data_IF_072231099630
#
_entry.id   IF_072231099630
#
_cell.length_a   1.000
_cell.length_b   1.000
_cell.length_c   1.000
_cell.angle_alpha   90.00
_cell.angle_beta   90.00
_cell.angle_gamma   90.00
#
_symmetry.space_group_name_H-M   'P 1'
#
loop_
_entity.id
_entity.type
_entity.pdbx_description
1 polymer ?
#
# COMPACT_ATOMS: atom_id res chain seq x y z
N UNK A 1 24.15 -3.39 2.87
CA UNK A 1 22.75 -3.93 2.68
C UNK A 1 22.78 -4.51 4.59
N UNK A 2 21.05 -3.87 4.70
CA UNK A 2 20.63 -4.37 5.76
C UNK A 2 20.39 -5.79 5.56
N UNK A 3 20.37 -6.98 6.43
CA UNK A 3 19.67 -7.54 6.72
C UNK A 3 18.17 -8.22 7.12
N UNK A 4 17.29 -8.90 6.01
CA UNK A 4 15.72 -8.83 6.62
C UNK A 4 15.53 -9.48 8.04
N UNK A 5 14.85 -8.58 8.89
CA UNK A 5 14.79 -9.17 10.19
C UNK A 5 13.09 -10.05 10.09
N UNK A 6 12.48 -9.62 9.33
CA UNK A 6 11.06 -10.12 9.55
C UNK A 6 10.56 -10.13 7.75
N UNK A 7 9.79 -10.97 7.45
CA UNK A 7 9.36 -11.29 6.25
C UNK A 7 7.90 -11.53 6.04
N UNK A 8 6.54 -10.77 5.99
CA UNK A 8 5.61 -11.60 5.91
C UNK A 8 4.69 -10.84 4.62
N UNK A 9 3.96 -12.28 4.32
CA UNK A 9 3.06 -11.59 3.19
C UNK A 9 1.64 -12.06 3.23
N UNK A 10 0.89 -10.88 2.91
CA UNK A 10 -0.43 -11.43 3.40
C UNK A 10 -1.29 -11.15 2.20
N UNK A 11 -2.31 -12.14 1.98
CA UNK A 11 -3.29 -12.04 0.33
C UNK A 11 -4.64 -10.93 0.72
N UNK A 12 -5.04 -10.35 -0.53
CA UNK A 12 -5.89 -9.57 -0.25
C UNK A 12 -6.74 -9.52 -1.25
N UNK A 13 -8.05 -9.79 -0.84
CA UNK A 13 -9.28 -10.24 -2.35
C UNK A 13 -9.83 -9.04 -2.61
N UNK A 14 -9.72 -9.36 -3.92
CA UNK A 14 -10.23 -7.96 -4.79
C UNK A 14 -12.10 -7.85 -4.94
N UNK A 15 -12.40 -7.03 -4.21
CA UNK A 15 -13.80 -6.57 -4.33
C UNK A 15 -14.51 -6.55 -3.06
N UNK A 16 -13.94 -7.22 -1.56
CA UNK A 16 -14.41 -7.34 -0.68
C UNK A 16 -14.15 -6.74 0.26
N UNK A 17 -15.31 -5.74 -0.36
CA UNK A 17 -15.21 -4.35 1.25
C UNK A 17 -15.33 -4.64 2.47
N UNK A 18 -16.10 -5.55 3.04
CA UNK A 18 -16.20 -6.23 4.41
C UNK A 18 -15.06 -6.58 4.62
N UNK A 19 -14.07 -7.01 4.41
CA UNK A 19 -12.68 -6.52 4.80
C UNK A 19 -11.69 -6.57 4.88
N UNK A 20 -11.45 -4.85 3.76
CA UNK A 20 -11.26 -3.84 3.53
C UNK A 20 -10.29 -3.26 4.86
N UNK A 21 -9.16 -2.90 4.33
CA UNK A 21 -8.31 -2.24 6.16
C UNK A 21 -7.46 -3.78 7.09
N UNK A 22 -8.47 -4.82 6.68
CA UNK A 22 -7.95 -5.78 8.36
C UNK A 22 -6.23 -6.32 7.76
N UNK A 23 -5.86 -6.10 6.34
CA UNK A 23 -4.25 -5.81 6.28
C UNK A 23 -3.49 -5.00 6.62
N UNK A 24 -4.08 -3.58 6.19
CA UNK A 24 -3.29 -2.86 7.15
C UNK A 24 -3.55 -3.13 8.74
N UNK A 25 -4.37 -3.53 9.34
CA UNK A 25 -4.83 -3.01 10.68
C UNK A 25 -3.63 -4.36 11.34
N UNK A 26 -3.44 -5.40 10.46
CA UNK A 26 -2.61 -6.69 11.12
C UNK A 26 -0.99 -5.91 11.07
N UNK A 27 -0.75 -5.57 9.88
CA UNK A 27 0.76 -5.31 9.81
C UNK A 27 0.79 -3.49 11.11
N UNK A 28 -0.04 -2.75 11.51
CA UNK A 28 -0.21 -2.14 12.47
C UNK A 28 0.05 -2.66 13.66
N UNK A 29 -0.13 -3.71 13.99
CA UNK A 29 -0.12 -4.66 15.24
C UNK A 29 1.06 -5.18 14.80
N UNK A 30 1.79 -6.08 14.48
CA UNK A 30 3.00 -6.08 14.00
C UNK A 30 4.05 -5.25 14.32
N UNK A 31 4.05 -4.32 13.59
CA UNK A 31 4.99 -3.51 13.61
C UNK A 31 5.04 -2.40 14.68
N UNK A 32 3.91 -2.18 15.72
CA UNK A 32 3.77 -1.44 16.76
C UNK A 32 4.31 -2.68 18.01
N UNK A 33 3.89 -4.08 17.91
CA UNK A 33 4.74 -5.03 18.64
C UNK A 33 6.10 -4.73 18.52
N UNK A 34 6.59 -4.91 17.55
CA UNK A 34 8.16 -4.66 17.10
C UNK A 34 8.42 -3.45 17.98
N UNK A 35 8.28 -2.15 18.32
CA UNK A 35 8.40 -1.17 19.16
C UNK A 35 8.98 0.03 17.71
N UNK A 36 7.99 -0.17 16.52
CA UNK A 36 8.58 1.13 15.72
C UNK A 36 7.84 2.53 16.11
N UNK A 37 8.76 3.39 15.65
CA UNK A 37 8.20 4.58 16.20
C UNK A 37 7.26 5.09 15.45
N UNK A 38 6.29 5.55 16.32
CA UNK A 38 5.00 6.33 16.27
C UNK A 38 4.91 6.96 15.15
N UNK A 39 5.79 8.27 15.05
CA UNK A 39 5.91 8.33 13.75
C UNK A 39 6.26 7.87 11.93
N UNK A 40 6.91 6.56 11.96
CA UNK A 40 7.41 5.64 11.14
C UNK A 40 6.46 4.74 11.07
N UNK A 41 5.48 4.25 12.11
CA UNK A 41 4.30 3.67 11.86
C UNK A 41 2.98 3.93 11.64
N UNK A 42 3.02 5.25 11.95
CA UNK A 42 1.72 6.34 11.13
C UNK A 42 2.13 5.90 9.84
N UNK A 43 3.19 6.42 9.08
CA UNK A 43 3.46 6.67 7.68
C UNK A 43 3.08 5.49 7.26
N UNK A 44 3.71 4.22 7.54
CA UNK A 44 3.54 2.98 7.25
C UNK A 44 2.40 2.31 7.46
N UNK A 45 1.23 2.39 7.73
CA UNK A 45 -0.29 2.42 7.96
C UNK A 45 -0.56 2.66 6.74
N UNK A 46 -0.21 4.24 7.11
CA UNK A 46 -0.94 4.97 5.60
C UNK A 46 -0.81 4.35 4.08
N UNK A 47 0.85 3.79 4.24
CA UNK A 47 0.80 3.29 3.05
C UNK A 47 0.15 2.29 2.66
N UNK A 48 0.62 1.28 3.73
CA UNK A 48 -0.25 0.04 3.46
C UNK A 48 -1.70 0.30 3.45
N UNK A 49 -2.35 0.84 4.20
CA UNK A 49 -3.86 0.90 3.93
C UNK A 49 -4.36 1.24 2.38
N UNK A 50 -3.43 2.41 1.55
CA UNK A 50 -3.53 3.03 0.58
C UNK A 50 -3.94 2.10 -0.45
N UNK A 51 -2.60 0.95 -0.27
CA UNK A 51 -2.29 0.07 -1.71
C UNK A 51 -3.37 -1.27 -1.28
N UNK A 52 -3.32 -1.38 -0.21
CA UNK A 52 -4.70 -2.43 -0.03
C UNK A 52 -5.70 -2.08 -0.43
N UNK A 53 -6.36 -1.02 -0.35
CA UNK A 53 -7.48 -0.14 -0.98
C UNK A 53 -7.31 -0.29 -2.58
N UNK A 54 -6.46 -0.11 -2.98
CA UNK A 54 -6.10 -0.05 -4.52
C UNK A 54 -6.49 -1.35 -5.21
N UNK A 55 -6.12 -2.54 -4.21
CA UNK A 55 -6.18 -4.07 -4.80
C UNK A 55 -7.52 -3.91 -4.62
N UNK A 56 -8.09 -4.01 -3.81
CA UNK A 56 -9.99 -4.15 -3.21
C UNK A 56 -10.41 -3.58 -4.20
N UNK A 57 -10.43 -2.59 -4.50
CA UNK A 57 -11.45 -1.47 -5.31
C UNK A 57 -11.33 -2.12 -7.09
N UNK A 58 -10.15 -2.36 -7.31
CA UNK A 58 -9.65 -2.33 -8.87
C UNK A 58 -9.20 -3.45 -9.15
N UNK A 59 -8.46 -4.80 -8.01
CA UNK A 59 -8.14 -5.67 -8.55
C UNK A 59 -8.58 -7.40 -8.35
N UNK A 60 -8.52 -8.02 -8.92
CA UNK A 60 -9.30 -9.48 -8.52
C UNK A 60 -8.48 -9.75 -7.34
N UNK A 61 -7.39 -10.12 -7.16
CA UNK A 61 -6.03 -10.20 -6.24
C UNK A 61 -5.27 -9.62 -5.79
N UNK A 62 -4.64 -9.52 -4.94
CA UNK A 62 -3.49 -8.93 -4.83
C UNK A 62 -2.63 -9.52 -3.44
N UNK A 63 -0.96 -9.56 -3.25
CA UNK A 63 -0.63 -9.69 -2.38
C UNK A 63 0.59 -8.85 -1.57
N UNK A 64 0.14 -8.61 -0.65
CA UNK A 64 0.88 -7.82 0.01
C UNK A 64 2.57 -8.24 0.84
N UNK A 65 3.30 -7.70 0.54
CA UNK A 65 4.76 -8.42 1.44
C UNK A 65 5.55 -7.56 2.06
N UNK A 66 5.23 -7.54 3.63
CA UNK A 66 6.15 -6.39 4.62
C UNK A 66 7.26 -7.47 4.91
N UNK A 67 8.44 -6.25 4.71
CA UNK A 67 9.76 -6.83 4.74
C UNK A 67 10.38 -5.39 5.36
N UNK A 68 11.09 -5.84 6.79
CA UNK A 68 11.71 -5.23 8.02
C UNK A 68 13.11 -5.78 8.11
N UNK A 69 13.96 -4.04 7.60
CA UNK A 69 15.58 -4.53 8.25
C UNK A 69 15.37 -3.66 9.39
N UNK A 70 17.13 -3.65 9.87
CA UNK A 70 17.12 -2.44 10.81
C UNK A 70 17.15 -1.32 10.50
N UNK A 71 17.44 -0.68 8.99
CA UNK A 71 17.03 0.77 8.09
C UNK A 71 15.80 0.82 8.13
N UNK A 72 15.15 0.08 7.67
CA UNK A 72 14.08 0.53 6.77
C UNK A 72 12.63 -0.63 6.71
N UNK A 73 11.74 0.01 6.59
CA UNK A 73 10.29 -1.11 6.37
C UNK A 73 10.21 -0.88 4.85
N UNK A 74 9.88 -2.02 3.84
CA UNK A 74 9.63 -2.10 2.52
C UNK A 74 8.30 -2.52 2.50
N UNK A 75 7.29 -1.82 2.23
CA UNK A 75 5.80 -2.86 1.69
C UNK A 75 6.20 -2.86 -0.09
N UNK A 76 5.63 -3.86 -0.59
CA UNK A 76 6.23 -4.60 -1.77
C UNK A 76 3.84 -5.26 -2.28
N UNK A 77 3.43 -4.54 -3.00
CA UNK A 77 2.23 -4.85 -3.00
C UNK A 77 1.93 -5.20 -4.69
N UNK A 78 1.38 -6.53 -5.19
CA UNK A 78 1.08 -7.48 -6.48
C UNK A 78 0.29 -7.42 -6.84
N UNK A 79 -0.62 -6.96 -7.80
CA UNK A 79 -1.99 -7.44 -7.75
C UNK A 79 -1.91 -7.49 -9.28
N UNK A 80 -3.15 -8.24 -9.78
CA UNK A 80 -3.90 -8.84 -10.57
C UNK A 80 -5.54 -7.95 -11.11
N UNK A 81 -5.34 -7.25 -11.60
CA UNK A 81 -6.08 -5.99 -12.13
C UNK A 81 -5.49 -5.68 -13.23
N UNK A 82 -6.74 -4.40 -13.59
CA UNK A 82 -6.55 -3.80 -15.00
C UNK A 82 -5.24 -3.21 -15.46
N UNK A 83 -4.51 -2.57 -14.62
CA UNK A 83 -3.34 -1.85 -14.76
C UNK A 83 -3.96 -0.49 -14.72
N UNK A 84 -2.53 0.24 -14.75
CA UNK A 84 -2.84 1.67 -14.89
C UNK A 84 -2.29 2.31 -15.96
N UNK A 85 -2.87 2.73 -17.11
CA UNK A 85 -2.90 3.18 -18.40
C UNK A 85 -1.56 4.62 -18.18
N UNK A 86 -2.28 5.53 -16.92
CA UNK A 86 -1.59 6.73 -17.25
C UNK A 86 -0.97 6.71 -15.30
N UNK A 87 0.59 6.61 -14.96
CA UNK A 87 0.56 6.48 -13.91
C UNK A 87 0.99 7.67 -13.35
N UNK A 88 1.39 8.78 -14.47
CA UNK A 88 1.76 10.38 -13.89
C UNK A 88 0.37 10.68 -13.75
N UNK A 89 -0.73 9.98 -14.24
CA UNK A 89 -1.99 11.25 -14.00
C UNK A 89 -3.20 10.19 -13.11
N UNK A 90 -2.17 8.77 -12.46
CA UNK A 90 -2.69 8.39 -11.22
C UNK A 90 -2.39 8.92 -10.12
N UNK A 91 -0.97 9.82 -10.49
CA UNK A 91 -0.45 10.68 -9.27
C UNK A 91 -1.25 12.11 -8.92
N UNK A 92 -2.11 12.14 -9.96
CA UNK A 92 -2.41 13.52 -9.88
C UNK A 92 -3.73 13.88 -8.96
N UNK A 93 -3.47 14.35 -7.61
CA UNK A 93 -4.67 14.06 -6.84
C UNK A 93 -6.05 14.79 -7.21
N UNK A 94 -6.98 13.73 -6.91
CA UNK A 94 -9.02 13.59 -7.24
C UNK A 94 -8.91 13.50 -8.32
N UNK A 95 -7.81 12.48 -9.35
CA UNK A 95 -7.98 11.91 -10.00
C UNK A 95 -8.42 10.44 -9.69
N UNK A 96 -9.47 9.81 -10.38
CA UNK A 96 -10.10 8.21 -9.91
C UNK A 96 -10.75 8.23 -10.81
N UNK A 97 -10.80 6.33 -11.26
CA UNK A 97 -11.79 5.96 -11.83
C UNK A 97 -12.66 5.21 -11.62
N UNK A 98 -12.71 5.22 -9.92
CA UNK A 98 -13.79 4.40 -8.93
C UNK A 98 -15.09 4.95 -9.87
N UNK A 99 -15.96 3.93 -9.63
CA UNK A 99 -17.40 4.12 -9.41
C UNK A 99 -17.87 4.51 -8.73
N UNK A 100 -19.28 5.26 -9.40
CA UNK A 100 -20.40 6.02 -7.98
C UNK A 100 -20.71 5.13 -7.32
N UNK A 101 -20.64 3.97 -6.77
CA UNK A 101 -21.05 3.15 -5.87
C UNK A 101 -19.94 2.46 -4.85
N UNK A 102 -18.60 2.64 -5.50
CA UNK A 102 -17.22 2.90 -4.71
C UNK A 102 -17.22 4.06 -3.56
N UNK A 103 -17.40 4.94 -4.32
CA UNK A 103 -17.24 6.62 -3.42
C UNK A 103 -19.01 6.63 -2.51
N UNK A 104 -20.02 6.10 -3.09
CA UNK A 104 -20.76 5.59 -1.50
C UNK A 104 -20.15 4.92 -0.82
N UNK A 105 -19.61 3.83 -0.74
CA UNK A 105 -18.73 3.22 0.08
C UNK A 105 -17.46 3.86 1.08
N UNK A 106 -17.44 5.52 0.50
CA UNK A 106 -16.11 5.91 1.13
C UNK A 106 -14.71 5.88 0.27
N UNK A 107 -14.72 5.45 -0.60
CA UNK A 107 -13.41 5.07 -1.54
C UNK A 107 -13.56 5.68 -2.86
N UNK A 108 -12.37 5.41 -3.14
CA UNK A 108 -11.92 6.23 -5.04
C UNK A 108 -12.02 7.14 -4.86
N UNK A 109 -11.46 8.28 -4.14
CA UNK A 109 -11.40 9.92 -4.43
C UNK A 109 -9.83 10.73 -4.72
N UNK A 110 -10.03 9.34 -5.09
CA UNK A 110 -8.14 10.11 -6.17
C UNK A 110 -7.08 9.93 -4.94
N UNK A 111 -6.88 9.93 -3.66
CA UNK A 111 -5.50 10.11 -3.02
C UNK A 111 -4.95 9.20 -2.94
N UNK A 112 -5.24 8.03 -3.34
CA UNK A 112 -4.45 6.85 -3.12
C UNK A 112 -3.10 6.61 -2.95
N UNK A 113 -2.40 6.92 -4.38
CA UNK A 113 -1.27 6.99 -4.81
C UNK A 113 -0.27 8.61 -4.36
N UNK A 114 -1.49 9.61 -4.09
CA UNK A 114 -0.71 10.54 -3.70
C UNK A 114 -0.34 10.67 -2.11
N UNK A 115 -1.38 9.81 -1.74
CA UNK A 115 -0.95 9.50 0.01
C UNK A 115 0.47 8.88 0.21
N UNK A 116 0.77 7.58 -1.01
CA UNK A 116 1.24 6.70 -0.75
C UNK A 116 2.82 7.33 -1.29
N UNK A 117 3.06 8.96 -2.02
CA UNK A 117 3.79 9.31 -2.39
C UNK A 117 4.61 9.91 -0.94
N UNK A 118 3.49 11.03 -0.67
CA UNK A 118 3.53 11.75 0.77
C UNK A 118 4.18 10.98 2.01
N UNK A 119 3.80 9.66 2.16
CA UNK A 119 4.07 9.16 3.04
C UNK A 119 5.59 7.74 2.97
N UNK A 120 6.23 7.97 2.19
CA UNK A 120 7.00 7.24 1.76
C UNK A 120 8.22 8.25 1.32
N UNK A 121 9.50 7.18 1.84
CA UNK A 121 10.95 8.02 1.36
C UNK A 121 11.05 7.28 -0.04
N UNK A 122 10.61 6.22 -0.24
CA UNK A 122 10.96 5.85 -1.78
C UNK A 122 9.85 5.04 -2.23
N UNK A 123 9.21 5.36 -3.64
CA UNK A 123 7.95 4.93 -4.02
C UNK A 123 8.29 4.68 -5.62
N UNK A 124 7.91 3.72 -5.49
CA UNK A 124 8.16 2.90 -7.44
C UNK A 124 6.81 2.46 -7.66
N UNK A 125 6.15 2.53 -8.93
CA UNK A 125 5.09 1.81 -9.39
C UNK A 125 5.61 1.27 -10.72
N UNK A 126 4.78 0.18 -10.73
CA UNK A 126 5.16 -0.51 -12.04
C UNK A 126 3.93 -1.21 -12.86
N UNK A 127 3.61 -1.32 -14.12
CA UNK A 127 2.13 -1.71 -14.58
C UNK A 127 1.86 -1.80 -15.97
N UNK A 128 1.32 -2.82 -15.86
CA UNK A 128 1.09 -3.39 -17.38
C UNK A 128 -0.49 -3.46 -17.37
N UNK A 129 -1.28 -2.94 -18.20
CA UNK A 129 -2.49 -2.84 -18.72
C UNK A 129 -2.84 -4.17 -19.58
N UNK A 130 -3.58 -4.90 -18.36
CA UNK A 130 -4.47 -6.06 -18.63
C UNK A 130 -3.89 -7.39 -18.14
N UNK A 131 -2.71 -6.80 -17.47
CA UNK A 131 -1.58 -8.07 -15.91
C UNK A 131 -2.15 -7.77 -14.57
N UNK A 132 -1.86 -6.20 -14.15
CA UNK A 132 -2.34 -5.87 -13.12
C UNK A 132 -0.74 -4.30 -12.69
N UNK A 133 -0.64 -4.14 -11.67
CA UNK A 133 0.25 -3.52 -10.74
C UNK A 133 1.00 -3.82 -9.52
N UNK A 134 2.30 -3.27 -9.57
CA UNK A 134 3.36 -3.35 -8.69
C UNK A 134 3.33 -2.30 -7.73
N UNK A 135 3.63 -2.26 -6.59
CA UNK A 135 3.96 -1.10 -5.87
C UNK A 135 5.17 -1.11 -4.95
N UNK A 136 5.97 -0.63 -5.19
CA UNK A 136 7.20 -1.06 -3.82
C UNK A 136 7.78 0.76 -3.26
N UNK A 137 7.01 0.38 -1.97
CA UNK A 137 7.39 1.40 -0.68
C UNK A 137 8.20 1.02 -0.14
N UNK A 138 9.16 2.67 0.25
CA UNK A 138 10.05 2.51 1.37
C UNK A 138 9.72 3.51 2.29
N UNK A 139 10.17 3.04 3.63
CA UNK A 139 9.91 4.03 4.55
C UNK A 139 11.36 4.15 5.63
N UNK A 140 11.96 4.44 5.31
CA UNK A 140 13.17 4.68 6.93
C UNK A 140 12.96 4.89 7.75
N UNK A 141 13.56 4.25 9.02
CA UNK A 141 13.58 4.22 9.96
C UNK A 141 14.00 5.11 10.76
N UNK A 142 13.90 5.60 11.75
CA UNK A 142 14.55 6.55 12.12
C UNK A 142 15.53 6.29 13.16
N UNK A 143 16.94 5.73 12.78
CA UNK A 143 17.64 5.16 13.79
C UNK A 143 18.69 5.96 14.76
N UNK A 144 17.88 7.38 15.10
CA UNK A 144 18.30 8.10 16.16
C UNK A 144 17.60 7.76 17.30
N UNK A 145 18.42 7.09 17.91
CA UNK A 145 18.43 6.98 19.03
C UNK A 145 18.50 8.39 20.21
#
# INVERSE_FOLDING_TARGET
>A
MAAELLRESFEIQGRNFDKAGEVSGEIKVILRDLGIEAVSLRRLVIVAFEAEMNVVMYARRGTLTLILTEEDVNLEVRDEGPGIPDIELAFKEGYSTASDEMRELGFGFGMGLPNMKKNSDELRVESEVGKGTQVFAKIKLNSNA
#
